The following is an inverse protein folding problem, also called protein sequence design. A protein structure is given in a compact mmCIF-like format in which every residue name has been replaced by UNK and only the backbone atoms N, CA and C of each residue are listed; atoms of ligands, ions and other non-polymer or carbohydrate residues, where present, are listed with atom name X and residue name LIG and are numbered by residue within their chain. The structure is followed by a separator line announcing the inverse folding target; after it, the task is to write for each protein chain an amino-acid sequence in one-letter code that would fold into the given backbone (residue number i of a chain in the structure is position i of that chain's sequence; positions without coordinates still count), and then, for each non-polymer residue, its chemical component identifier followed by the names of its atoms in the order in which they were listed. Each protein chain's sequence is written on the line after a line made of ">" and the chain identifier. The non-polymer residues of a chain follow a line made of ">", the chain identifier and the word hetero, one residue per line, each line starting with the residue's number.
data_IF_386621510088
#
_entry.id   IF_386621510088
#
_cell.length_a   1.000
_cell.length_b   1.000
_cell.length_c   1.000
_cell.angle_alpha   90.00
_cell.angle_beta   90.00
_cell.angle_gamma   90.00
#
_symmetry.space_group_name_H-M   'P 1'
#
loop_
_entity.id
_entity.type
_entity.pdbx_description
1 polymer ?
#
# COMPACT_ATOMS: atom_id res chain seq x y z
N UNK A 1 -10.22 -7.41 -17.66
CA UNK A 1 -11.63 -7.10 -16.31
C UNK A 1 -11.65 -5.28 -16.28
N UNK A 2 -12.22 -4.75 -16.83
CA UNK A 2 -11.69 -3.10 -16.00
C UNK A 2 -12.37 -3.34 -14.78
N UNK A 3 -11.36 -2.49 -14.43
CA UNK A 3 -11.09 -2.65 -12.75
C UNK A 3 -12.02 -1.42 -12.52
N UNK A 4 -13.70 -1.74 -11.23
CA UNK A 4 -14.06 -0.99 -11.12
C UNK A 4 -13.36 -1.01 -9.99
N UNK A 5 -12.34 0.24 -9.65
CA UNK A 5 -12.21 0.80 -8.43
C UNK A 5 -13.22 2.12 -7.84
N UNK A 6 -14.34 1.94 -8.28
CA UNK A 6 -15.50 2.88 -8.27
C UNK A 6 -15.81 2.53 -6.60
N UNK A 7 -16.15 1.36 -6.06
CA UNK A 7 -16.65 1.00 -4.88
C UNK A 7 -15.56 1.54 -3.67
N UNK A 8 -14.64 2.07 -4.24
CA UNK A 8 -13.15 2.84 -3.06
C UNK A 8 -13.42 4.36 -3.20
N UNK A 9 -14.30 4.68 -3.91
CA UNK A 9 -14.57 5.92 -3.79
C UNK A 9 -15.57 6.91 -2.90
N UNK A 10 -15.30 7.64 -2.49
CA UNK A 10 -16.24 8.80 -1.57
C UNK A 10 -16.03 8.32 0.01
N UNK A 11 -15.33 8.20 0.57
CA UNK A 11 -15.23 8.33 2.16
C UNK A 11 -13.53 9.77 1.82
N UNK A 12 -13.56 10.57 1.37
CA UNK A 12 -13.31 12.28 1.76
C UNK A 12 -12.05 11.00 3.36
N UNK A 13 -10.82 10.95 3.21
CA UNK A 13 -9.83 10.65 4.50
C UNK A 13 -10.01 11.76 5.73
N UNK A 14 -10.51 11.27 6.40
CA UNK A 14 -10.58 12.80 7.67
C UNK A 14 -9.01 12.92 8.05
N UNK A 15 -8.56 13.85 7.34
CA UNK A 15 -7.05 14.21 7.26
C UNK A 15 -6.66 15.16 8.58
N UNK A 16 -6.48 14.57 9.67
CA UNK A 16 -6.48 14.69 10.88
C UNK A 16 -5.63 16.35 11.72
N UNK A 17 -4.99 16.35 10.56
CA UNK A 17 -4.62 17.85 10.56
C UNK A 17 -4.51 18.70 9.48
N UNK A 18 -3.99 18.33 8.08
CA UNK A 18 -4.04 19.04 7.17
C UNK A 18 -5.18 19.32 6.68
N UNK A 19 -6.16 18.63 7.01
CA UNK A 19 -7.73 19.36 6.77
C UNK A 19 -7.87 20.60 7.56
N UNK A 20 -7.92 20.37 9.01
CA UNK A 20 -8.09 21.87 10.03
C UNK A 20 -7.13 22.82 9.48
N UNK A 21 -5.59 22.50 9.07
CA UNK A 21 -4.78 24.12 8.79
C UNK A 21 -5.42 24.13 7.29
N UNK A 22 -5.93 23.48 6.60
CA UNK A 22 -6.47 23.98 5.31
C UNK A 22 -7.36 24.74 5.40
N UNK A 23 -8.95 24.82 6.58
CA UNK A 23 -9.97 25.56 7.08
C UNK A 23 -9.26 26.86 7.58
N UNK A 24 -8.29 26.68 8.43
CA UNK A 24 -7.62 27.84 9.10
C UNK A 24 -6.81 29.13 8.49
N UNK A 25 -6.35 28.26 7.18
CA UNK A 25 -5.34 28.99 5.82
C UNK A 25 -6.88 29.43 5.49
N UNK A 26 -7.75 28.60 4.56
CA UNK A 26 -9.04 29.29 4.17
C UNK A 26 -10.10 30.68 4.63
N UNK A 27 -9.77 30.41 6.06
CA UNK A 27 -10.30 31.97 6.93
C UNK A 27 -9.35 32.88 6.69
N UNK A 28 -7.66 33.06 6.43
CA UNK A 28 -7.33 33.70 5.90
C UNK A 28 -7.57 34.92 4.56
N UNK A 29 -7.36 36.17 4.70
CA UNK A 29 -7.82 36.96 3.58
C UNK A 29 -6.45 37.59 3.03
N UNK A 30 -6.23 36.86 1.94
CA UNK A 30 -5.26 38.01 1.27
C UNK A 30 -5.60 38.95 0.74
N UNK A 31 -4.44 40.09 0.82
CA UNK A 31 -4.41 41.46 0.13
C UNK A 31 -3.41 41.24 -1.07
N UNK A 32 -4.62 40.79 -1.98
CA UNK A 32 -3.98 40.85 -3.55
C UNK A 32 -3.28 42.33 -4.05
N UNK A 33 -3.96 43.43 -3.54
CA UNK A 33 -3.55 44.80 -3.80
C UNK A 33 -2.31 45.15 -3.29
N UNK A 34 -2.05 45.07 -2.25
CA UNK A 34 -0.47 45.37 -1.46
C UNK A 34 0.76 44.44 -2.32
N UNK A 35 0.46 42.94 -2.78
CA UNK A 35 1.30 42.23 -3.93
C UNK A 35 1.42 43.19 -4.93
N UNK A 36 0.37 43.35 -5.87
CA UNK A 36 0.61 44.06 -6.93
C UNK A 36 1.08 45.93 -6.86
N UNK A 37 0.67 46.22 -5.87
CA UNK A 37 1.93 47.45 -5.65
C UNK A 37 3.05 47.21 -5.05
N UNK A 38 3.00 46.14 -4.57
CA UNK A 38 4.82 45.82 -4.08
C UNK A 38 5.46 45.42 -5.89
N UNK A 39 4.71 45.37 -6.53
CA UNK A 39 5.63 44.71 -7.93
C UNK A 39 5.81 43.53 -7.86
N UNK A 40 5.45 42.44 -7.14
CA UNK A 40 5.45 41.23 -6.85
C UNK A 40 4.76 40.04 -7.73
N UNK A 41 3.40 40.57 -8.54
CA UNK A 41 2.53 40.24 -9.16
C UNK A 41 2.09 41.40 -10.57
N UNK A 42 1.56 40.80 -11.54
CA UNK A 42 0.98 41.28 -12.17
C UNK A 42 -0.40 42.14 -12.34
N UNK A 43 -0.99 42.93 -13.19
CA UNK A 43 -2.24 43.38 -13.00
C UNK A 43 -3.08 42.26 -13.45
N UNK A 44 -2.68 41.85 -14.65
CA UNK A 44 -3.99 40.20 -14.89
C UNK A 44 -3.72 39.14 -13.92
N UNK A 45 -2.62 39.07 -13.21
CA UNK A 45 -2.96 37.53 -12.22
C UNK A 45 -3.41 38.49 -11.16
N UNK A 46 -3.70 39.85 -10.72
CA UNK A 46 -4.14 40.06 -9.62
C UNK A 46 -5.48 40.46 -10.13
N UNK A 47 -6.25 41.09 -11.03
CA UNK A 47 -7.58 40.95 -11.67
C UNK A 47 -8.13 39.19 -11.85
N UNK A 48 -6.75 38.28 -12.53
CA UNK A 48 -7.79 37.34 -12.47
C UNK A 48 -7.44 36.46 -10.95
N UNK A 49 -6.90 36.45 -9.77
CA UNK A 49 -7.04 35.93 -8.79
C UNK A 49 -7.99 36.28 -8.05
N UNK A 50 -8.59 37.55 -8.30
CA UNK A 50 -9.68 38.24 -7.42
C UNK A 50 -10.90 37.54 -7.56
N UNK A 51 -10.84 38.04 -9.40
CA UNK A 51 -12.65 37.53 -10.20
C UNK A 51 -12.69 35.76 -9.46
N UNK A 52 -11.37 35.13 -9.46
CA UNK A 52 -11.74 33.21 -9.09
C UNK A 52 -11.96 33.05 -7.16
N UNK A 53 -11.49 34.23 -6.53
CA UNK A 53 -12.69 34.18 -5.46
C UNK A 53 -13.59 34.60 -4.94
N UNK A 54 -14.01 35.41 -6.09
CA UNK A 54 -15.42 36.02 -6.09
C UNK A 54 -16.27 34.95 -6.42
N UNK A 55 -16.10 34.17 -7.18
CA UNK A 55 -16.56 32.73 -7.74
C UNK A 55 -16.93 31.86 -6.96
N UNK A 56 -17.88 31.81 -6.09
CA UNK A 56 -18.30 30.79 -4.91
C UNK A 56 -18.77 29.32 -5.82
N UNK A 57 -19.64 29.61 -6.92
CA UNK A 57 -20.16 28.40 -7.47
C UNK A 57 -19.38 27.61 -8.31
N UNK A 58 -19.22 26.44 -8.11
CA UNK A 58 -18.62 25.27 -8.92
C UNK A 58 -18.88 25.66 -10.44
N UNK A 59 -19.72 25.99 -10.18
CA UNK A 59 -20.22 26.32 -12.01
C UNK A 59 -19.65 27.15 -12.87
N UNK A 60 -20.06 28.42 -12.30
CA UNK A 60 -19.12 29.27 -12.23
C UNK A 60 -17.51 29.85 -12.35
N UNK A 61 -17.10 28.92 -11.39
CA UNK A 61 -15.58 28.66 -11.57
C UNK A 61 -15.37 27.73 -13.43
N UNK A 62 -16.05 26.91 -13.08
CA UNK A 62 -15.58 25.43 -14.20
C UNK A 62 -15.93 26.53 -15.52
N UNK A 63 -16.84 27.50 -15.36
CA UNK A 63 -16.75 28.38 -17.57
C UNK A 63 -16.26 29.39 -17.20
N UNK A 64 -15.54 29.96 -15.84
CA UNK A 64 -14.07 30.71 -15.65
C UNK A 64 -12.86 29.69 -16.46
N UNK A 65 -12.30 28.38 -15.92
CA UNK A 65 -11.72 27.64 -16.22
C UNK A 65 -12.01 27.24 -17.37
N UNK A 66 -13.05 26.80 -18.38
CA UNK A 66 -12.68 26.40 -19.47
C UNK A 66 -12.15 27.38 -20.47
N UNK A 67 -12.43 28.89 -19.91
CA UNK A 67 -12.19 30.05 -20.91
C UNK A 67 -10.80 30.25 -20.86
N UNK A 68 -10.55 30.57 -19.90
CA UNK A 68 -9.36 31.01 -19.22
C UNK A 68 -8.16 30.12 -18.60
N UNK A 69 -8.21 28.97 -18.60
CA UNK A 69 -7.19 27.91 -18.32
C UNK A 69 -6.19 27.76 -18.14
N UNK A 70 -5.67 28.95 -19.26
CA UNK A 70 -4.22 29.10 -19.15
C UNK A 70 -3.84 29.84 -18.18
N UNK A 71 -4.70 30.99 -18.27
CA UNK A 71 -4.33 31.83 -17.73
C UNK A 71 -4.46 31.73 -16.06
N UNK A 72 -5.45 31.13 -15.56
CA UNK A 72 -5.34 29.99 -14.21
C UNK A 72 -4.22 29.30 -13.77
N UNK A 73 -3.45 28.55 -14.72
CA UNK A 73 -2.06 28.09 -14.71
C UNK A 73 -1.04 28.69 -14.57
N UNK A 74 -0.51 30.10 -15.44
CA UNK A 74 0.20 31.19 -15.24
C UNK A 74 0.01 31.87 -14.19
N UNK A 75 -0.88 32.47 -13.46
CA UNK A 75 -1.38 32.65 -12.35
C UNK A 75 -0.60 32.07 -10.95
N UNK A 76 -1.38 31.02 -10.72
CA UNK A 76 -1.04 30.30 -9.83
C UNK A 76 0.37 29.80 -9.77
N UNK A 77 0.88 29.60 -10.94
CA UNK A 77 2.64 29.43 -11.04
C UNK A 77 3.24 30.63 -10.78
N UNK A 78 2.91 31.93 -11.32
CA UNK A 78 3.66 32.98 -10.91
C UNK A 78 3.30 33.30 -9.39
N UNK A 79 2.31 33.43 -9.19
CA UNK A 79 1.83 33.78 -7.46
C UNK A 79 2.67 32.77 -6.48
N UNK A 80 3.01 31.41 -6.78
CA UNK A 80 4.00 30.51 -6.32
C UNK A 80 5.32 30.98 -6.19
N UNK A 81 5.90 31.22 -7.40
CA UNK A 81 7.28 31.44 -7.58
C UNK A 81 7.75 32.97 -7.09
N UNK A 82 6.52 33.92 -7.52
CA UNK A 82 7.29 35.43 -6.87
C UNK A 82 7.02 35.62 -5.56
N UNK A 83 5.50 34.97 -4.92
CA UNK A 83 5.48 34.95 -3.02
C UNK A 83 6.37 34.58 -2.38
N UNK A 84 6.64 34.95 -1.52
CA UNK A 84 8.05 34.36 -0.31
C UNK A 84 7.58 34.56 0.76
N UNK A 85 6.09 35.35 0.68
CA UNK A 85 5.21 35.06 2.39
C UNK A 85 4.48 33.80 2.36
N UNK A 86 5.01 32.75 3.39
CA UNK A 86 4.69 31.80 4.27
C UNK A 86 3.09 31.57 3.95
N UNK A 87 2.31 32.18 4.52
CA UNK A 87 0.83 32.59 4.77
C UNK A 87 0.15 32.60 2.99
N UNK A 88 0.85 33.25 2.09
CA UNK A 88 0.49 33.96 1.05
C UNK A 88 0.63 32.33 0.28
N UNK A 89 1.16 31.36 0.06
CA UNK A 89 1.50 30.24 -0.39
C UNK A 89 0.75 29.02 -0.05
N UNK A 90 0.87 29.03 1.50
CA UNK A 90 0.04 28.20 1.51
C UNK A 90 -1.42 28.23 0.99
N UNK A 91 -2.30 29.18 1.18
CA UNK A 91 -3.10 29.64 0.31
C UNK A 91 -3.14 29.48 -0.70
N UNK A 92 -2.70 29.60 -1.74
CA UNK A 92 -2.30 29.76 -3.04
C UNK A 92 -1.96 28.07 -3.27
N UNK A 93 -1.26 27.11 -2.41
CA UNK A 93 -1.22 26.03 -2.49
C UNK A 93 -3.04 25.27 -2.26
N UNK A 94 -3.48 25.89 -1.39
CA UNK A 94 -5.18 25.61 -1.07
C UNK A 94 -5.72 25.69 -1.82
N UNK A 95 -6.02 27.10 -2.58
CA UNK A 95 -6.38 27.24 -3.69
C UNK A 95 -6.52 25.59 -4.76
N UNK A 96 -5.13 25.81 -5.01
CA UNK A 96 -4.85 24.73 -6.23
C UNK A 96 -5.55 23.00 -5.46
N UNK A 97 -4.91 23.27 -4.42
CA UNK A 97 -5.72 21.51 -4.08
C UNK A 97 -7.07 21.68 -4.38
N UNK A 98 -7.71 22.70 -3.60
CA UNK A 98 -9.39 22.53 -3.81
C UNK A 98 -9.90 22.25 -5.11
N UNK A 99 -9.47 23.47 -6.19
CA UNK A 99 -9.77 23.49 -7.47
C UNK A 99 -9.74 22.02 -8.43
N UNK A 100 -8.30 20.91 -7.87
CA UNK A 100 -8.44 19.95 -8.43
C UNK A 100 -9.22 18.56 -7.78
N UNK A 101 -9.49 19.11 -6.42
CA UNK A 101 -10.10 18.45 -5.92
C UNK A 101 -11.89 18.44 -6.20
N UNK A 102 -12.31 19.45 -6.40
CA UNK A 102 -13.74 19.69 -7.14
C UNK A 102 -13.72 18.81 -8.06
N UNK A 103 -12.95 19.06 -9.41
CA UNK A 103 -12.85 18.49 -10.98
C UNK A 103 -11.56 17.42 -11.15
N UNK A 104 -11.33 16.44 -11.30
CA UNK A 104 -9.83 15.79 -11.69
C UNK A 104 -9.71 16.20 -12.85
N UNK A 105 -10.44 16.52 -13.88
CA UNK A 105 -10.01 16.66 -14.91
C UNK A 105 -9.88 18.36 -15.19
N UNK A 106 -9.40 19.28 -13.71
CA UNK A 106 -8.39 20.32 -14.02
C UNK A 106 -7.11 20.11 -14.21
N UNK A 107 -6.85 19.06 -14.10
CA UNK A 107 -5.61 18.62 -13.94
C UNK A 107 -4.54 19.30 -15.30
N UNK A 108 -5.39 18.92 -16.57
CA UNK A 108 -5.60 19.39 -17.76
C UNK A 108 -4.64 21.07 -17.76
N UNK A 109 -5.11 21.20 -17.10
CA UNK A 109 -5.18 23.05 -17.13
C UNK A 109 -3.61 23.15 -16.66
N UNK A 110 -2.88 22.67 -16.16
CA UNK A 110 -1.29 22.61 -15.91
C UNK A 110 -0.37 21.92 -16.80
N UNK A 111 -0.92 20.89 -17.34
CA UNK A 111 -0.11 20.02 -18.16
C UNK A 111 -0.34 20.86 -19.86
N UNK A 112 -1.26 21.63 -19.92
CA UNK A 112 -1.46 22.43 -21.26
C UNK A 112 -0.90 23.93 -21.23
N UNK A 113 -0.77 24.14 -20.18
CA UNK A 113 0.19 25.06 -19.55
C UNK A 113 1.48 24.82 -20.37
N UNK A 114 1.87 23.84 -19.01
CA UNK A 114 3.51 23.40 -19.12
C UNK A 114 4.07 23.06 -20.39
N UNK A 115 2.73 22.28 -21.23
CA UNK A 115 3.42 21.71 -22.76
C UNK A 115 3.61 23.09 -23.34
N UNK A 116 3.12 24.30 -23.27
CA UNK A 116 3.18 25.51 -24.05
C UNK A 116 4.56 26.39 -23.32
N UNK A 117 5.03 26.36 -22.54
CA UNK A 117 6.48 26.14 -22.14
C UNK A 117 7.51 25.82 -21.98
N UNK A 118 7.29 24.27 -22.80
CA UNK A 118 8.24 23.26 -23.07
C UNK A 118 8.91 22.46 -21.99
N UNK A 119 8.07 22.17 -20.94
CA UNK A 119 8.09 21.83 -19.50
C UNK A 119 6.94 20.57 -18.88
N UNK A 120 7.42 20.34 -17.78
CA UNK A 120 6.40 19.15 -17.44
C UNK A 120 5.63 20.16 -16.00
N UNK A 121 4.46 19.49 -15.97
CA UNK A 121 3.71 19.95 -14.73
C UNK A 121 3.84 20.00 -13.30
N UNK A 122 4.28 19.10 -13.12
CA UNK A 122 5.17 18.88 -11.87
C UNK A 122 6.70 19.73 -11.53
N UNK A 123 7.28 19.80 -12.38
CA UNK A 123 8.28 20.85 -12.26
C UNK A 123 8.30 22.11 -11.42
N UNK A 124 6.78 22.97 -11.44
CA UNK A 124 6.42 23.79 -10.92
C UNK A 124 6.18 23.63 -9.58
N UNK A 125 5.97 22.40 -8.87
CA UNK A 125 5.76 21.94 -7.57
C UNK A 125 6.35 21.18 -6.66
N UNK A 126 7.34 20.37 -7.66
CA UNK A 126 8.34 19.81 -7.14
C UNK A 126 9.23 20.89 -5.72
N UNK A 127 9.91 22.03 -6.52
CA UNK A 127 10.61 22.54 -5.66
C UNK A 127 10.13 23.42 -4.30
N UNK A 128 9.23 23.16 -4.44
CA UNK A 128 7.86 23.42 -2.93
C UNK A 128 8.35 22.32 -2.08
N UNK A 129 8.68 20.67 -1.97
CA UNK A 129 9.03 19.81 -1.44
C UNK A 129 10.22 20.58 -0.94
N UNK A 130 11.20 21.39 -0.90
CA UNK A 130 12.41 21.72 0.06
C UNK A 130 12.16 23.55 0.73
N UNK A 131 10.75 23.14 1.09
CA UNK A 131 10.20 24.41 1.98
C UNK A 131 10.47 23.72 3.53
N UNK A 132 10.99 24.90 4.18
CA UNK A 132 10.72 24.59 5.80
C UNK A 132 9.43 24.36 5.91
N UNK A 133 8.06 25.02 5.51
CA UNK A 133 6.95 25.10 6.16
C UNK A 133 6.29 23.29 5.82
N UNK A 134 6.39 22.86 6.80
CA UNK A 134 5.53 21.92 7.19
C UNK A 134 3.80 21.32 5.65
N UNK A 135 3.07 22.39 6.07
CA UNK A 135 1.96 22.69 5.31
C UNK A 135 2.13 22.44 4.15
N UNK A 136 3.16 23.55 3.48
CA UNK A 136 3.22 23.48 2.05
C UNK A 136 4.24 23.01 1.60
N UNK A 137 4.66 21.98 2.20
CA UNK A 137 5.85 20.83 2.00
C UNK A 137 4.35 19.44 1.33
N UNK A 138 3.38 19.46 2.50
CA UNK A 138 2.75 18.42 2.08
C UNK A 138 1.48 19.02 1.47
N UNK A 139 0.87 20.14 1.06
CA UNK A 139 -0.13 20.31 0.12
C UNK A 139 0.68 20.65 -1.32
N UNK A 140 1.80 20.33 -1.71
CA UNK A 140 2.49 20.42 -2.61
C UNK A 140 2.78 18.54 -3.02
N UNK A 141 2.91 18.36 -2.14
CA UNK A 141 3.30 16.68 -2.23
C UNK A 141 1.71 16.24 -2.93
N UNK A 142 0.39 16.20 -2.10
CA UNK A 142 -0.67 15.92 -2.34
C UNK A 142 -0.76 16.27 -3.74
N UNK A 143 -0.91 17.83 -4.21
CA UNK A 143 -1.28 18.47 -5.80
C UNK A 143 0.15 17.94 -6.83
N UNK A 144 0.98 17.08 -6.81
CA UNK A 144 2.03 16.77 -7.20
C UNK A 144 1.40 15.26 -7.34
N UNK A 145 0.60 14.17 -6.20
CA UNK A 145 0.21 12.97 -6.32
C UNK A 145 -1.29 13.08 -7.30
N UNK A 146 -1.87 14.15 -7.14
CA UNK A 146 -3.01 14.52 -8.05
C UNK A 146 -2.65 14.58 -9.51
N UNK A 147 -1.92 15.43 -9.77
CA UNK A 147 -1.35 15.74 -11.48
C UNK A 147 -0.90 14.68 -12.06
N UNK A 148 -0.03 13.69 -11.10
CA UNK A 148 0.45 12.53 -11.78
C UNK A 148 -0.70 11.52 -12.24
N UNK A 149 -1.93 11.26 -10.98
CA UNK A 149 -2.16 10.11 -10.83
C UNK A 149 -3.73 10.22 -11.85
N UNK A 150 -3.97 11.17 -11.77
CA UNK A 150 -5.12 12.29 -12.68
C UNK A 150 -5.09 12.57 -14.43
N UNK A 151 -3.43 13.13 -14.01
CA UNK A 151 -2.90 13.62 -15.01
C UNK A 151 -3.13 12.72 -16.73
N UNK A 152 -2.67 13.04 -17.66
CA UNK A 152 -2.72 12.32 -19.26
C UNK A 152 -1.01 11.93 -19.35
N UNK A 153 -0.33 12.49 -18.80
CA UNK A 153 1.70 11.74 -18.93
C UNK A 153 1.73 11.54 -17.93
N UNK A 154 2.53 10.59 -18.12
CA UNK A 154 2.85 10.26 -16.95
C UNK A 154 4.25 10.53 -16.03
N UNK A 155 4.85 10.72 -14.85
CA UNK A 155 5.58 11.27 -14.51
C UNK A 155 6.97 9.98 -14.76
N UNK A 156 8.10 10.44 -14.78
CA UNK A 156 9.13 9.60 -15.43
C UNK A 156 10.38 10.04 -14.80
N UNK A 157 11.82 8.93 -15.09
CA UNK A 157 12.55 9.46 -14.82
C UNK A 157 13.18 9.86 -13.32
N UNK A 158 13.91 11.29 -13.76
CA UNK A 158 14.23 12.00 -12.20
C UNK A 158 13.09 12.85 -11.31
N UNK A 159 12.47 12.75 -11.85
CA UNK A 159 10.99 13.83 -11.45
C UNK A 159 10.86 12.46 -10.90
N UNK A 160 10.12 11.49 -11.08
CA UNK A 160 9.26 10.04 -10.63
C UNK A 160 10.21 9.14 -9.08
N UNK A 161 11.87 9.37 -9.60
CA UNK A 161 12.59 9.29 -8.65
C UNK A 161 12.81 9.95 -7.34
N UNK A 162 12.82 11.07 -7.64
CA UNK A 162 12.75 12.39 -6.80
C UNK A 162 11.61 11.85 -6.11
N UNK A 163 10.37 12.15 -6.59
CA UNK A 163 9.06 11.97 -5.82
C UNK A 163 8.99 10.82 -4.75
N UNK A 164 9.16 10.10 -5.15
CA UNK A 164 9.21 8.14 -4.28
C UNK A 164 10.37 8.45 -3.54
N UNK A 165 11.54 8.80 -3.68
CA UNK A 165 12.61 8.76 -2.64
C UNK A 165 12.13 10.08 -1.56
N UNK A 166 11.19 11.19 -1.80
CA UNK A 166 10.75 11.68 -0.98
C UNK A 166 9.66 11.23 0.06
N UNK A 167 8.71 10.83 -0.60
CA UNK A 167 7.91 9.87 0.07
C UNK A 167 8.21 8.65 0.89
N UNK A 168 9.55 7.72 0.48
CA UNK A 168 10.16 6.86 0.93
C UNK A 168 10.90 7.84 2.63
N UNK A 169 11.58 8.62 2.25
CA UNK A 169 12.33 9.42 3.64
C UNK A 169 11.02 9.72 4.59
N UNK A 170 10.14 10.43 4.39
CA UNK A 170 8.97 10.76 4.68
C UNK A 170 8.14 9.92 5.60
N UNK A 171 8.15 8.59 4.81
CA UNK A 171 7.19 7.22 5.65
C UNK A 171 8.73 6.64 6.65
N UNK A 172 9.95 6.35 6.06
CA UNK A 172 10.84 5.72 7.14
C UNK A 172 11.49 6.97 8.28
N UNK A 173 11.10 7.83 8.35
CA UNK A 173 11.15 8.66 9.44
C UNK A 173 10.42 8.78 10.51
N UNK A 174 9.53 7.76 10.39
CA UNK A 174 9.15 6.66 11.73
C UNK A 174 9.83 5.71 12.24
N UNK A 175 10.73 5.28 11.46
CA UNK A 175 11.60 4.04 12.17
C UNK A 175 12.40 4.41 13.39
N UNK A 176 13.13 5.97 13.48
CA UNK A 176 14.05 6.36 14.73
C UNK A 176 13.21 6.35 16.20
N UNK A 177 11.83 5.91 16.03
CA UNK A 177 10.94 6.25 17.54
C UNK A 177 10.92 5.02 18.37
N UNK A 178 11.37 3.75 17.59
CA UNK A 178 11.15 2.49 18.35
C UNK A 178 12.34 1.53 19.23
N UNK A 179 13.18 2.71 18.94
CA UNK A 179 14.80 2.02 20.03
C UNK A 179 14.71 3.66 21.08
N UNK A 180 14.54 3.22 21.55
CA UNK A 180 15.43 4.51 23.43
C UNK A 180 15.48 5.66 22.77
N UNK A 181 14.64 6.80 23.02
CA UNK A 181 15.55 8.17 22.70
C UNK A 181 14.74 9.18 23.79
N UNK A 182 15.32 9.26 24.97
CA UNK A 182 14.83 9.80 26.44
C UNK A 182 14.79 11.50 25.87
N UNK A 183 13.64 12.11 26.06
CA UNK A 183 13.62 13.66 26.14
C UNK A 183 14.62 14.48 26.18
N UNK A 184 15.19 15.14 25.86
CA UNK A 184 16.03 16.34 25.87
C UNK A 184 15.40 17.35 24.55
N UNK A 185 15.31 19.10 25.53
CA UNK A 185 14.41 19.20 24.94
C UNK A 185 15.53 20.60 23.89
N UNK A 186 15.01 20.82 22.92
CA UNK A 186 15.80 22.22 21.90
C UNK A 186 15.30 22.51 20.67
N UNK A 187 15.04 21.06 20.01
CA UNK A 187 14.85 21.30 18.66
C UNK A 187 13.15 21.12 18.19
N UNK A 188 12.48 22.24 17.10
CA UNK A 188 11.63 21.58 16.24
C UNK A 188 11.18 20.52 16.61
N UNK A 189 9.66 20.66 17.42
CA UNK A 189 9.16 19.38 18.01
C UNK A 189 8.82 18.05 16.89
N UNK A 190 9.31 17.45 16.96
CA UNK A 190 9.26 16.21 15.96
C UNK A 190 8.41 15.19 16.03
N UNK A 191 7.32 15.99 16.95
CA UNK A 191 5.83 14.97 17.23
C UNK A 191 4.54 16.03 15.62
N UNK A 192 5.47 16.89 15.21
CA UNK A 192 4.68 17.92 13.90
C UNK A 192 4.85 16.59 12.77
N UNK A 193 6.32 16.33 12.31
CA UNK A 193 6.50 15.53 10.77
C UNK A 193 5.30 14.16 10.97
N UNK A 194 5.00 13.66 12.02
CA UNK A 194 4.67 11.90 12.15
C UNK A 194 2.71 12.52 11.93
N UNK A 195 2.61 13.88 12.12
CA UNK A 195 1.08 14.09 11.72
C UNK A 195 0.92 14.28 10.22
N UNK A 196 2.15 14.16 9.59
CA UNK A 196 1.65 14.73 8.29
C UNK A 196 2.13 13.26 6.94
N UNK A 197 2.33 12.06 8.29
CA UNK A 197 2.20 10.64 7.17
C UNK A 197 1.13 10.28 6.64
N UNK A 198 0.19 10.30 7.57
CA UNK A 198 -0.91 9.57 6.55
C UNK A 198 -1.34 10.98 5.61
N UNK A 199 -0.69 11.67 5.19
CA UNK A 199 -0.85 12.46 4.00
C UNK A 199 0.09 12.05 3.03
N UNK A 200 1.07 11.79 3.38
CA UNK A 200 2.09 10.73 2.46
C UNK A 200 1.74 9.73 1.95
N UNK A 201 1.39 8.70 2.87
CA UNK A 201 0.45 7.62 2.72
C UNK A 201 -0.83 8.11 1.33
N UNK A 202 -1.57 8.59 1.64
CA UNK A 202 -2.39 9.07 0.87
C UNK A 202 -1.98 9.11 -0.26
N UNK A 203 -0.96 10.29 -0.79
CA UNK A 203 -0.07 10.54 -1.73
C UNK A 203 0.33 9.17 -2.29
N UNK A 204 0.87 8.22 -1.37
CA UNK A 204 1.46 7.05 -2.12
C UNK A 204 0.53 6.36 -2.60
N UNK A 205 -0.86 6.22 -2.24
CA UNK A 205 -2.28 5.39 -2.54
C UNK A 205 -2.05 6.08 -3.66
N UNK A 206 -2.59 7.30 -4.19
CA UNK A 206 -3.31 7.72 -5.05
C UNK A 206 -2.51 7.70 -6.63
N UNK A 207 -1.06 7.69 -5.47
CA UNK A 207 -0.05 7.53 -6.97
C UNK A 207 -0.02 5.47 -7.63
N UNK A 208 0.41 4.78 -6.57
CA UNK A 208 0.03 3.65 -6.65
C UNK A 208 -1.67 3.10 -7.42
N UNK A 209 -2.87 3.94 -8.05
CA UNK A 209 -3.74 3.68 -8.78
C UNK A 209 -3.43 3.35 -10.01
N UNK A 210 -2.47 4.40 -10.35
CA UNK A 210 -1.83 4.12 -11.90
C UNK A 210 -0.76 2.76 -11.79
N UNK A 211 -0.71 2.04 -13.17
CA UNK A 211 -0.47 0.82 -13.08
C UNK A 211 1.21 0.74 -13.19
N UNK A 212 1.31 2.03 -13.63
CA UNK A 212 3.02 1.97 -14.11
C UNK A 212 3.87 2.32 -12.88
N UNK A 213 3.63 3.15 -11.89
CA UNK A 213 3.84 3.62 -10.81
C UNK A 213 3.88 2.42 -10.07
N UNK A 214 2.86 1.84 -10.01
CA UNK A 214 3.40 0.52 -9.03
C UNK A 214 4.17 -0.68 -9.75
N UNK A 215 4.55 -0.64 -10.99
CA UNK A 215 6.10 -1.03 -11.00
C UNK A 215 6.88 -0.31 -10.69
N UNK A 216 6.71 0.82 -11.37
CA UNK A 216 8.32 1.64 -10.64
C UNK A 216 8.42 1.72 -9.21
N UNK A 217 7.61 1.96 -8.39
CA UNK A 217 7.80 1.87 -6.80
C UNK A 217 8.40 0.08 -6.66
N UNK A 218 7.88 -0.88 -6.69
CA UNK A 218 8.16 -1.92 -6.90
C UNK A 218 10.09 -2.33 -6.95
N UNK A 219 10.35 -1.81 -8.34
CA UNK A 219 11.51 -1.39 -9.00
C UNK A 219 12.36 -0.58 -8.02
N UNK A 220 12.14 0.43 -7.49
CA UNK A 220 12.41 1.34 -6.60
C UNK A 220 12.73 0.93 -4.78
N UNK A 221 12.70 -0.35 -4.90
CA UNK A 221 12.51 -0.86 -3.83
C UNK A 221 11.20 -0.34 -2.39
N UNK A 222 10.15 0.01 -3.15
CA UNK A 222 9.38 0.83 -2.22
C UNK A 222 8.55 -0.26 -1.64
N UNK A 223 8.79 -1.86 -1.44
CA UNK A 223 7.66 -2.77 -0.92
C UNK A 223 8.13 -2.58 0.58
N UNK A 224 9.60 -2.72 0.68
CA UNK A 224 10.51 -2.61 2.30
C UNK A 224 10.06 -1.62 2.56
N UNK A 225 9.96 -0.13 2.32
CA UNK A 225 9.05 0.86 3.05
C UNK A 225 8.17 0.96 3.32
N UNK A 226 6.83 0.28 2.47
CA UNK A 226 5.50 -0.34 3.13
C UNK A 226 5.75 -0.74 4.35
N UNK A 227 6.09 -2.38 4.50
CA UNK A 227 6.64 -3.19 5.14
C UNK A 227 7.24 -2.54 6.45
N UNK A 228 8.30 -1.92 6.23
CA UNK A 228 8.49 -1.30 7.42
C UNK A 228 8.18 0.12 8.10
N UNK A 229 6.94 0.45 7.60
CA UNK A 229 6.08 1.41 8.42
C UNK A 229 4.63 0.36 8.69
N UNK A 230 4.34 -0.58 8.00
CA UNK A 230 3.75 -1.60 9.36
C UNK A 230 4.19 -2.54 10.18
N UNK A 231 5.46 -2.73 10.14
CA UNK A 231 6.21 -3.18 11.40
C UNK A 231 5.98 -2.16 12.82
N UNK A 232 6.04 -1.13 12.46
CA UNK A 232 6.08 0.23 13.58
C UNK A 232 5.05 0.53 14.56
N UNK A 233 4.09 -0.86 14.46
CA UNK A 233 3.14 -0.22 15.30
C UNK A 233 2.62 0.76 14.89
N UNK A 234 2.19 1.03 14.15
CA UNK A 234 1.16 2.22 13.77
C UNK A 234 -0.30 2.77 13.74
N UNK A 235 -0.45 3.31 13.91
CA UNK A 235 -2.44 3.49 14.40
C UNK A 235 -2.68 3.40 13.33
N UNK A 236 -4.22 2.63 13.51
CA UNK A 236 -4.97 2.20 12.15
C UNK A 236 -5.14 2.97 10.70
N UNK A 237 -5.25 3.93 10.73
CA UNK A 237 -4.97 4.99 9.76
C UNK A 237 -4.29 4.19 8.93
N UNK A 238 -3.11 4.76 9.49
CA UNK A 238 -2.03 4.49 8.68
C UNK A 238 -1.28 2.93 8.03
N UNK A 239 -1.95 2.29 9.10
CA UNK A 239 -1.83 0.69 8.45
C UNK A 239 -2.85 0.20 8.03
N UNK A 240 -4.45 1.03 7.77
CA UNK A 240 -5.00 0.90 6.67
C UNK A 240 -4.30 1.10 5.11
N UNK A 241 -3.78 2.44 5.08
CA UNK A 241 -3.44 2.87 3.78
C UNK A 241 -2.10 2.25 3.44
N UNK A 242 -1.58 1.71 4.27
CA UNK A 242 0.18 0.82 3.69
C UNK A 242 -0.75 -0.01 3.27
N UNK A 243 -1.98 -1.14 3.61
CA UNK A 243 -2.71 -1.94 3.69
C UNK A 243 -2.91 -1.83 2.11
N UNK A 244 -4.01 -0.87 2.00
CA UNK A 244 -4.63 -0.50 0.60
C UNK A 244 -3.35 -0.27 -0.73
N UNK A 245 -2.21 0.06 0.18
CA UNK A 245 -1.02 0.00 -1.04
C UNK A 245 -0.48 -1.58 -1.10
N UNK A 246 -0.60 -2.05 -0.73
CA UNK A 246 0.12 -3.74 -0.99
C UNK A 246 -1.18 -4.50 -1.34
N UNK A 247 -2.26 -3.88 -1.09
CA UNK A 247 -3.70 -4.41 -2.14
C UNK A 247 -3.59 -3.80 -3.01
N UNK A 248 -2.95 -2.74 -3.89
CA UNK A 248 -2.93 -2.25 -5.24
C UNK A 248 -2.21 -3.16 -5.67
N UNK A 249 -1.20 -3.62 -5.52
CA UNK A 249 0.63 -3.95 -5.86
C UNK A 249 0.11 -5.49 -6.36
N UNK A 250 -1.10 -6.19 -5.19
CA UNK A 250 -1.27 -7.33 -5.31
C UNK A 250 -2.42 -7.59 -6.18
N UNK A 251 -2.53 -6.43 -7.28
CA UNK A 251 -3.34 -6.27 -8.78
C UNK A 251 -2.90 -7.41 -10.03
N UNK A 252 -1.74 -6.71 -10.06
CA UNK A 252 -0.81 -7.65 -10.85
C UNK A 252 -0.46 -9.17 -10.55
N UNK A 253 -0.29 -10.24 -11.80
CA UNK A 253 0.40 -11.15 -11.42
C UNK A 253 1.81 -11.54 -11.06
N UNK A 254 2.53 -10.15 -12.03
CA UNK A 254 3.94 -10.32 -11.89
C UNK A 254 4.16 -9.78 -10.58
N UNK A 255 3.76 -8.71 -10.19
CA UNK A 255 4.17 -8.26 -8.45
C UNK A 255 3.76 -9.14 -7.43
N UNK A 256 2.43 -10.14 -7.62
CA UNK A 256 2.43 -11.21 -6.55
C UNK A 256 3.55 -12.02 -6.27
N UNK A 257 4.21 -12.32 -7.63
CA UNK A 257 5.00 -13.20 -7.41
C UNK A 257 6.37 -12.54 -7.03
N UNK A 258 6.48 -11.29 -7.35
CA UNK A 258 7.64 -10.26 -6.66
C UNK A 258 7.12 -10.16 -4.94
N UNK A 259 6.04 -9.73 -4.91
CA UNK A 259 5.60 -9.09 -3.43
C UNK A 259 5.84 -10.86 -2.41
N UNK A 260 5.97 -11.94 -2.68
CA UNK A 260 6.35 -13.20 -2.02
C UNK A 260 7.38 -13.08 -1.00
N UNK A 261 8.67 -12.70 -1.65
CA UNK A 261 9.97 -12.09 -0.56
C UNK A 261 9.81 -10.69 0.71
N UNK A 262 8.54 -10.72 0.67
CA UNK A 262 8.48 -9.69 1.89
C UNK A 262 7.78 -9.74 2.96
N UNK A 263 7.27 -11.33 3.52
CA UNK A 263 6.93 -11.57 4.85
C UNK A 263 5.39 -10.94 4.90
N UNK A 264 4.92 -10.36 3.56
CA UNK A 264 3.31 -9.42 3.53
C UNK A 264 2.86 -10.52 4.65
N UNK A 265 2.66 -11.79 4.25
CA UNK A 265 1.09 -12.59 4.76
C UNK A 265 2.08 -12.48 6.91
N UNK A 266 2.18 -13.18 7.09
CA UNK A 266 2.64 -13.08 8.69
C UNK A 266 2.79 -11.41 8.74
N UNK A 267 3.00 -10.31 8.69
CA UNK A 267 2.86 -9.08 9.15
C UNK A 267 1.14 -8.77 9.07
N UNK A 268 0.82 -8.98 7.65
CA UNK A 268 -1.09 -9.20 7.52
C UNK A 268 -1.94 -9.81 8.73
N UNK A 269 -1.36 -10.75 8.84
CA UNK A 269 -1.85 -11.63 9.79
C UNK A 269 -2.10 -11.55 11.51
N UNK A 270 -0.87 -11.10 11.72
CA UNK A 270 -0.83 -10.04 13.10
C UNK A 270 -1.52 -9.01 13.33
N UNK A 271 -1.57 -7.79 12.36
CA UNK A 271 -2.55 -6.70 11.97
C UNK A 271 -3.83 -7.25 12.10
N UNK A 272 -4.08 -8.09 11.75
CA UNK A 272 -5.76 -8.52 11.49
C UNK A 272 -6.23 -9.12 12.77
N UNK A 273 -5.49 -10.17 13.38
CA UNK A 273 -5.32 -10.51 14.84
C UNK A 273 -5.31 -9.64 16.44
N UNK A 274 -4.84 -8.42 15.94
CA UNK A 274 -4.88 -7.63 16.88
C UNK A 274 -6.28 -5.98 16.49
N UNK A 275 -6.40 -6.15 15.60
CA UNK A 275 -7.26 -4.98 14.83
C UNK A 275 -8.71 -5.32 15.43
N UNK A 276 -9.56 -4.56 15.76
CA UNK A 276 -10.70 -4.07 16.12
C UNK A 276 -11.51 -3.15 15.15
N UNK A 277 -10.94 -2.86 14.20
CA UNK A 277 -11.31 -1.70 12.92
C UNK A 277 -12.08 -2.58 11.85
N UNK A 278 -13.07 -2.57 11.47
CA UNK A 278 -13.43 -3.36 10.13
C UNK A 278 -13.12 -2.39 9.20
N UNK A 279 -12.94 -1.18 8.80
CA UNK A 279 -11.74 -0.69 7.48
C UNK A 279 -10.30 -1.34 7.37
N UNK A 280 -9.99 -1.74 8.75
CA UNK A 280 -8.90 -2.44 8.39
C UNK A 280 -8.67 -4.21 8.15
N UNK A 281 -9.84 -4.70 8.47
CA UNK A 281 -9.89 -5.70 8.66
C UNK A 281 -10.54 -6.41 6.98
N UNK A 282 -11.53 -5.40 6.78
CA UNK A 282 -12.28 -4.91 5.20
C UNK A 282 -10.54 -5.19 4.15
N UNK A 283 -9.62 -4.50 4.34
CA UNK A 283 -8.60 -4.04 3.05
C UNK A 283 -7.46 -5.35 3.54
N UNK A 284 -7.53 -5.50 4.76
CA UNK A 284 -6.49 -6.77 4.67
C UNK A 284 -7.20 -8.20 4.25
N UNK A 285 -8.45 -8.59 4.45
CA UNK A 285 -8.99 -9.49 3.35
C UNK A 285 -9.23 -9.51 2.06
N UNK A 286 -8.80 -8.69 1.35
CA UNK A 286 -9.11 -8.24 0.58
C UNK A 286 -7.97 -8.22 -0.48
N UNK A 287 -6.79 -7.90 0.27
CA UNK A 287 -5.39 -7.96 -0.08
C UNK A 287 -5.32 -9.78 0.29
N UNK A 288 -5.56 -10.13 1.14
CA UNK A 288 -5.14 -12.05 1.10
C UNK A 288 -6.18 -12.34 -0.17
N UNK A 289 -6.85 -11.76 -0.73
CA UNK A 289 -7.82 -12.94 -1.90
C UNK A 289 -7.43 -12.30 -2.73
N UNK A 290 -6.46 -10.60 -2.96
CA UNK A 290 -5.93 -10.89 -3.99
C UNK A 290 -4.62 -11.18 -4.34
N UNK A 291 -3.90 -11.96 -3.23
CA UNK A 291 -2.33 -12.96 -3.27
C UNK A 291 -3.02 -14.10 -3.69
N UNK A 292 -4.36 -14.63 -3.82
CA UNK A 292 -4.85 -15.86 -3.90
C UNK A 292 -4.66 -15.64 -5.24
N UNK A 293 -5.93 -15.07 -5.56
CA UNK A 293 -7.02 -15.36 -6.93
C UNK A 293 -6.30 -14.53 -7.99
N UNK A 294 -5.34 -13.03 -7.82
CA UNK A 294 -4.87 -12.88 -9.23
C UNK A 294 -3.48 -13.53 -9.05
N UNK A 295 -2.51 -14.30 -8.05
CA UNK A 295 -1.64 -15.27 -8.71
C UNK A 295 -1.92 -15.70 -9.83
N UNK A 296 -0.60 -16.12 -10.73
CA UNK A 296 -1.38 -17.07 -11.83
C UNK A 296 -0.51 -18.41 -11.45
N UNK A 297 0.67 -18.58 -11.47
CA UNK A 297 1.62 -19.65 -10.54
C UNK A 297 1.40 -20.39 -9.43
N UNK A 298 0.69 -21.37 -9.90
CA UNK A 298 0.40 -22.45 -8.58
C UNK A 298 1.28 -22.68 -7.77
N UNK A 299 2.92 -21.95 -7.36
CA UNK A 299 3.09 -22.65 -6.95
C UNK A 299 3.64 -21.31 -6.19
N UNK A 300 3.12 -19.92 -6.37
CA UNK A 300 2.76 -18.68 -5.89
C UNK A 300 1.74 -18.80 -4.75
N UNK A 301 0.55 -19.36 -5.57
CA UNK A 301 -0.48 -19.42 -4.75
C UNK A 301 -0.53 -20.14 -3.79
N UNK A 302 0.12 -21.97 -4.04
CA UNK A 302 0.76 -22.55 -2.56
C UNK A 302 1.30 -21.69 -1.61
N UNK A 303 2.29 -21.07 -1.42
CA UNK A 303 3.21 -20.37 -0.43
C UNK A 303 2.50 -19.79 -0.03
N UNK A 304 1.36 -18.65 -0.78
CA UNK A 304 0.25 -17.74 0.08
C UNK A 304 -0.61 -18.37 0.88
N UNK A 305 -0.89 -19.27 0.38
CA UNK A 305 -1.88 -20.22 0.98
C UNK A 305 -1.32 -20.74 2.38
N UNK A 306 -0.04 -21.49 2.41
CA UNK A 306 0.39 -22.08 3.32
C UNK A 306 0.61 -20.68 4.37
N UNK A 307 1.35 -19.88 3.55
CA UNK A 307 1.99 -18.69 4.57
C UNK A 307 0.35 -18.37 5.61
N UNK A 308 -0.81 -18.08 5.23
CA UNK A 308 -1.79 -17.90 5.69
C UNK A 308 -1.84 -19.25 7.05
N UNK A 309 -1.85 -20.07 6.17
CA UNK A 309 -2.57 -21.52 7.14
C UNK A 309 -1.51 -21.41 8.38
N UNK A 310 -0.40 -21.33 7.72
CA UNK A 310 0.80 -21.64 9.51
C UNK A 310 0.78 -19.96 10.93
N UNK A 311 0.21 -19.06 9.45
CA UNK A 311 -0.43 -17.66 10.19
C UNK A 311 -1.99 -17.93 11.08
N UNK A 312 -2.22 -18.85 11.00
CA UNK A 312 -3.40 -19.26 11.56
C UNK A 312 -4.96 -18.65 10.96
N UNK A 313 -4.49 -18.05 9.80
CA UNK A 313 -5.61 -17.16 9.15
C UNK A 313 -7.34 -17.88 9.13
N UNK A 314 -6.80 -19.26 9.02
CA UNK A 314 -7.82 -20.12 8.45
C UNK A 314 -8.61 -19.79 10.35
N UNK A 315 -8.70 -19.89 11.40
CA UNK A 315 -8.95 -20.09 12.34
C UNK A 315 -9.65 -18.57 12.89
N UNK A 316 -8.70 -17.44 12.24
CA UNK A 316 -8.98 -16.24 12.51
C UNK A 316 -10.58 -16.22 11.55
N UNK A 317 -10.56 -16.76 10.01
CA UNK A 317 -11.71 -16.13 9.51
C UNK A 317 -12.64 -16.63 9.60
N UNK A 318 -12.61 -18.38 10.64
CA UNK A 318 -13.69 -18.91 11.61
C UNK A 318 -14.53 -18.17 12.50
N UNK A 319 -13.25 -17.27 13.16
CA UNK A 319 -14.17 -16.48 14.38
C UNK A 319 -14.56 -15.13 13.73
N UNK A 320 -14.61 -14.65 12.51
CA UNK A 320 -14.72 -13.69 11.73
C UNK A 320 -16.05 -13.96 11.40
N UNK A 321 -16.40 -14.60 10.87
CA UNK A 321 -17.80 -15.43 10.09
C UNK A 321 -18.41 -15.77 10.88
N UNK A 322 -18.45 -16.25 12.49
CA UNK A 322 -19.34 -15.87 13.37
C UNK A 322 -19.72 -14.79 13.89
N UNK A 323 -19.35 -13.92 13.65
CA UNK A 323 -19.50 -12.16 13.48
C UNK A 323 -20.66 -11.68 12.49
N UNK A 324 -21.67 -10.88 12.79
CA UNK A 324 -22.25 -9.98 11.35
C UNK A 324 -21.88 -8.88 11.29
N UNK A 325 -21.32 -8.85 9.97
CA UNK A 325 -21.00 -7.60 9.54
C UNK A 325 -22.38 -7.09 8.24
N UNK A 326 -22.38 -5.47 8.10
CA UNK A 326 -23.05 -5.07 7.75
C UNK A 326 -22.71 -4.77 6.40
N UNK A 327 -21.30 -5.26 5.82
CA UNK A 327 -20.30 -4.69 4.63
C UNK A 327 -20.24 -6.18 3.95
N UNK A 328 -21.19 -6.08 3.38
CA UNK A 328 -21.34 -7.76 1.88
C UNK A 328 -19.91 -7.91 1.39
N UNK A 329 -18.58 -7.12 1.23
CA UNK A 329 -17.29 -7.06 1.01
C UNK A 329 -16.74 -8.41 1.66
N UNK A 330 -16.89 -7.99 3.10
CA UNK A 330 -16.06 -8.47 4.49
C UNK A 330 -16.59 -9.82 4.33
N UNK A 331 -18.29 -10.10 4.20
CA UNK A 331 -18.91 -11.29 4.16
C UNK A 331 -18.45 -11.85 2.64
N UNK A 332 -18.49 -11.62 1.97
CA UNK A 332 -18.02 -12.00 0.64
C UNK A 332 -16.64 -12.71 0.64
N UNK A 333 -15.38 -11.80 1.44
CA UNK A 333 -13.97 -12.25 1.00
C UNK A 333 -13.20 -13.41 2.24
N UNK A 334 -14.45 -13.23 3.10
CA UNK A 334 -14.09 -14.08 4.36
C UNK A 334 -14.73 -15.69 3.74
N UNK A 335 -15.97 -15.82 3.03
CA UNK A 335 -16.02 -17.27 2.14
C UNK A 335 -15.34 -17.32 1.40
N UNK A 336 -14.81 -16.71 0.80
CA UNK A 336 -13.70 -16.76 -0.66
C UNK A 336 -12.77 -17.33 -0.01
N UNK A 337 -12.54 -16.88 1.04
CA UNK A 337 -11.06 -17.54 2.13
C UNK A 337 -11.16 -18.60 2.67
N UNK A 338 -12.44 -18.69 3.59
CA UNK A 338 -12.27 -19.85 3.65
C UNK A 338 -12.74 -21.41 3.03
N UNK A 339 -13.37 -20.76 1.83
CA UNK A 339 -13.35 -22.19 0.72
C UNK A 339 -11.57 -22.78 0.05
N UNK A 340 -11.08 -21.08 0.16
CA UNK A 340 -10.04 -21.26 -1.27
C UNK A 340 -8.79 -21.93 -0.58
N UNK A 341 -8.71 -21.22 1.46
CA UNK A 341 -7.83 -22.11 2.28
C UNK A 341 -8.25 -23.23 2.64
N UNK A 342 -9.51 -23.60 2.57
CA UNK A 342 -9.86 -25.02 3.21
C UNK A 342 -9.19 -26.28 1.60
N UNK A 343 -9.96 -25.70 0.67
CA UNK A 343 -9.35 -26.68 -0.76
C UNK A 343 -7.71 -26.86 -0.29
N UNK A 344 -6.73 -25.69 -0.07
CA UNK A 344 -5.26 -25.88 0.33
C UNK A 344 -5.15 -26.70 1.16
N UNK A 345 -5.51 -26.87 2.25
CA UNK A 345 -5.64 -27.67 3.52
C UNK A 345 -5.83 -28.93 3.07
N UNK A 346 -6.67 -29.47 1.84
CA UNK A 346 -6.99 -30.64 1.82
C UNK A 346 -5.74 -31.40 0.72
N UNK A 347 -5.39 -30.38 -0.14
CA UNK A 347 -4.19 -30.78 -1.49
C UNK A 347 -3.16 -30.83 -0.48
N UNK A 348 -2.81 -29.86 0.58
CA UNK A 348 -1.48 -29.54 1.54
C UNK A 348 -1.63 -30.76 2.78
N UNK A 349 -2.44 -31.66 2.69
CA UNK A 349 -2.43 -32.78 3.67
C UNK A 349 -2.55 -33.97 2.65
N UNK A 350 -2.86 -34.16 1.07
CA UNK A 350 -3.10 -35.23 0.66
C UNK A 350 -1.41 -36.02 0.29
N UNK A 351 -1.76 -37.35 0.65
CA UNK A 351 -1.26 -38.57 0.79
C UNK A 351 0.11 -38.29 -0.81
N UNK A 352 -0.56 -37.55 -1.99
CA UNK A 352 -0.01 -37.42 -2.91
C UNK A 352 0.79 -36.46 -3.58
N UNK A 353 0.72 -35.34 -2.48
CA UNK A 353 2.07 -33.95 -2.44
C UNK A 353 2.90 -34.07 -1.30
N UNK A 354 2.76 -35.34 0.03
CA UNK A 354 3.30 -35.88 0.69
C UNK A 354 4.87 -37.08 0.13
N UNK A 355 4.35 -38.05 -1.02
CA UNK A 355 4.75 -38.59 -2.18
C UNK A 355 5.82 -37.78 -3.43
N UNK A 356 5.40 -36.43 -3.29
CA UNK A 356 5.83 -35.86 -4.63
C UNK A 356 6.98 -34.81 -3.94
N UNK A 357 6.92 -34.54 -2.51
CA UNK A 357 8.00 -33.97 -1.66
C UNK A 357 9.07 -34.83 -1.41
N UNK A 358 9.09 -36.15 -1.15
CA UNK A 358 9.96 -37.14 -0.79
C UNK A 358 10.64 -37.38 -2.22
N UNK A 359 9.81 -37.43 -3.04
CA UNK A 359 10.37 -37.96 -4.58
C UNK A 359 10.98 -36.99 -5.32
N UNK A 360 10.81 -35.63 -4.86
CA UNK A 360 11.56 -34.37 -5.27
C UNK A 360 12.80 -34.51 -4.38
N UNK A 361 12.94 -34.73 -3.24
CA UNK A 361 14.08 -34.50 -2.35
C UNK A 361 13.92 -33.51 -1.47
N UNK A 362 13.33 -32.32 -1.76
CA UNK A 362 12.80 -31.14 -1.36
C UNK A 362 11.82 -30.98 -0.17
N UNK A 363 12.14 -31.44 1.34
CA UNK A 363 11.52 -31.44 2.14
C UNK A 363 11.06 -30.16 2.88
N UNK A 364 9.91 -29.98 3.58
CA UNK A 364 9.79 -28.52 4.21
C UNK A 364 8.51 -28.60 4.82
N UNK A 365 8.88 -27.51 5.89
CA UNK A 365 7.54 -27.89 7.02
C UNK A 365 6.57 -27.96 6.82
N UNK A 366 5.47 -28.81 6.30
CA UNK A 366 4.43 -28.42 5.30
C UNK A 366 2.82 -29.28 6.23
N UNK A 367 1.91 -28.98 5.79
CA UNK A 367 0.85 -29.98 6.55
C UNK A 367 1.20 -31.17 6.83
N UNK A 368 1.05 -31.80 5.76
CA UNK A 368 1.40 -33.20 5.53
C UNK A 368 2.78 -33.77 6.79
N UNK A 369 3.67 -33.18 6.77
CA UNK A 369 4.88 -33.58 7.73
C UNK A 369 3.98 -33.00 9.15
N UNK A 370 2.95 -32.44 9.31
CA UNK A 370 2.72 -31.64 10.77
C UNK A 370 1.53 -32.38 11.74
N UNK A 371 0.68 -32.57 10.04
CA UNK A 371 -0.83 -33.36 10.59
C UNK A 371 -1.14 -34.85 11.03
N UNK A 372 -1.26 -34.78 12.46
CA UNK A 372 -1.16 -36.05 13.36
C UNK A 372 -2.33 -36.47 12.53
N UNK A 373 -3.99 -36.28 11.72
CA UNK A 373 -4.58 -36.53 11.46
C UNK A 373 -4.10 -37.51 9.88
N UNK A 374 -2.81 -37.04 9.48
CA UNK A 374 -2.32 -37.54 8.18
C UNK A 374 -1.99 -38.65 8.15
N UNK A 375 -1.06 -38.30 9.33
CA UNK A 375 -0.28 -39.84 9.94
C UNK A 375 -1.11 -40.87 10.16
N UNK A 376 -2.32 -40.69 10.82
CA UNK A 376 -2.68 -41.51 11.55
C UNK A 376 -3.45 -42.45 10.20
N UNK A 377 -3.95 -41.53 9.02
CA UNK A 377 -5.00 -42.28 8.01
C UNK A 377 -3.74 -42.44 7.00
N UNK A 378 -2.66 -42.25 6.82
CA UNK A 378 -1.58 -42.62 5.29
C UNK A 378 -0.42 -43.47 6.06
N UNK A 379 -0.29 -43.90 7.51
CA UNK A 379 1.39 -43.86 7.76
C UNK A 379 1.77 -45.24 7.06
N UNK A 380 0.25 -46.68 7.23
CA UNK A 380 0.05 -47.67 6.18
C UNK A 380 0.79 -47.82 4.91
N UNK A 381 0.16 -46.45 4.30
CA UNK A 381 0.46 -46.25 2.60
C UNK A 381 1.97 -46.16 2.68
N UNK A 382 2.71 -45.47 3.32
CA UNK A 382 4.41 -45.88 2.44
C UNK A 382 4.82 -47.28 2.96
N UNK A 383 4.35 -48.23 3.13
CA UNK A 383 4.93 -49.49 3.01
C UNK A 383 4.44 -49.92 1.10
N UNK A 384 3.59 -49.59 0.78
CA UNK A 384 2.87 -49.59 -0.21
C UNK A 384 4.54 -49.62 -1.74
N UNK A 385 4.36 -50.03 -2.86
CA UNK A 385 5.21 -50.51 -3.50
C UNK A 385 6.21 -50.97 -3.42
N UNK A 386 6.07 -51.70 -2.48
CA UNK A 386 7.93 -52.13 -1.89
C UNK A 386 8.61 -51.12 -0.93
N UNK A 387 7.99 -50.73 -0.16
CA UNK A 387 8.25 -49.56 0.96
C UNK A 387 9.16 -48.50 0.08
N UNK A 388 8.79 -48.18 -1.39
CA UNK A 388 9.31 -47.32 -2.24
C UNK A 388 9.64 -45.91 -1.42
N UNK A 389 8.18 -45.50 -0.74
CA UNK A 389 8.58 -43.49 0.40
C UNK A 389 9.59 -44.04 1.10
N UNK A 390 9.25 -45.14 1.87
CA UNK A 390 10.08 -45.05 3.26
C UNK A 390 11.99 -45.44 3.03
N UNK A 391 11.84 -46.18 1.57
CA UNK A 391 13.54 -45.92 1.13
C UNK A 391 13.69 -44.71 1.00
N UNK A 392 13.04 -44.08 0.08
CA UNK A 392 13.22 -42.55 0.01
C UNK A 392 13.50 -41.54 1.13
N UNK A 393 12.67 -41.33 1.97
CA UNK A 393 12.89 -40.87 3.34
C UNK A 393 14.11 -41.39 4.24
N UNK A 394 14.38 -42.93 4.20
CA UNK A 394 15.76 -43.22 4.54
C UNK A 394 17.00 -43.03 3.85
N UNK A 395 16.79 -42.90 2.62
CA UNK A 395 17.75 -42.46 1.50
C UNK A 395 17.81 -41.18 2.06
N UNK A 396 16.95 -40.67 2.09
CA UNK A 396 17.37 -38.75 2.43
C UNK A 396 18.22 -38.45 3.50
N UNK A 397 17.87 -39.44 4.60
CA UNK A 397 18.38 -39.38 5.98
C UNK A 397 20.18 -39.40 6.08
N UNK A 398 19.97 -40.34 4.75
CA UNK A 398 21.36 -40.79 4.95
C UNK A 398 22.55 -39.85 4.20
N UNK A 399 22.07 -39.71 2.48
CA UNK A 399 22.82 -38.96 1.86
C UNK A 399 22.65 -37.08 2.00
N UNK A 400 21.47 -36.63 2.30
CA UNK A 400 21.08 -35.39 2.36
C UNK A 400 22.27 -34.32 3.53
N UNK A 401 23.08 -33.15 3.30
CA UNK A 401 23.23 -32.46 4.40
C UNK A 401 22.81 -31.37 4.32
N UNK A 402 21.71 -31.05 3.87
CA UNK A 402 20.30 -29.94 4.67
C UNK A 402 19.72 -29.95 5.41
N UNK A 403 20.13 -29.51 6.84
CA UNK A 403 19.47 -29.62 7.88
C UNK A 403 17.42 -29.36 7.90
N UNK A 404 17.24 -28.91 7.16
CA UNK A 404 15.48 -28.77 6.94
C UNK A 404 15.46 -30.69 6.76
N UNK A 405 16.10 -30.55 5.84
CA UNK A 405 15.17 -31.81 5.11
C UNK A 405 15.75 -32.90 6.29
N UNK A 406 16.88 -33.13 6.98
CA UNK A 406 17.10 -34.02 7.70
C UNK A 406 15.67 -33.84 9.14
N UNK A 407 15.64 -32.95 9.57
CA UNK A 407 14.95 -32.52 10.52
C UNK A 407 13.43 -33.21 10.33
N UNK A 408 12.94 -32.67 9.04
CA UNK A 408 11.16 -33.01 8.61
C UNK A 408 11.56 -34.73 8.38
N UNK A 409 12.78 -35.07 7.76
CA UNK A 409 12.44 -36.45 7.32
C UNK A 409 12.71 -37.85 8.75
N UNK A 410 13.57 -37.23 9.43
CA UNK A 410 13.72 -37.89 11.09
C UNK A 410 12.49 -37.88 11.86
N UNK A 411 11.60 -36.50 11.25
CA UNK A 411 10.59 -36.38 12.51
C UNK A 411 9.19 -37.17 12.00
N UNK A 412 9.24 -37.47 10.53
CA UNK A 412 8.72 -38.34 9.57
C UNK A 412 8.76 -39.52 9.80
N UNK A 413 10.19 -40.61 10.09
CA UNK A 413 10.10 -41.95 10.48
C UNK A 413 9.99 -41.78 11.76
N UNK A 414 10.05 -41.18 13.00
CA UNK A 414 9.19 -40.82 14.45
C UNK A 414 7.63 -40.98 13.77
N UNK A 415 7.00 -40.26 13.15
CA UNK A 415 5.49 -40.14 13.07
C UNK A 415 5.17 -41.44 12.17
N UNK A 416 5.60 -42.07 11.77
CA UNK A 416 5.47 -43.63 10.80
C UNK A 416 5.47 -45.24 11.78
N UNK A 417 6.53 -44.64 12.87
CA UNK A 417 6.61 -45.65 13.63
C UNK A 417 5.75 -45.73 15.12
N UNK A 418 5.83 -44.36 15.25
CA UNK A 418 4.13 -43.80 15.80
C UNK A 418 3.02 -44.51 15.80
N UNK A 419 2.57 -44.55 14.61
CA UNK A 419 1.54 -44.70 13.99
C UNK A 419 0.80 -45.95 13.30
N UNK A 420 2.10 -46.53 12.89
CA UNK A 420 2.52 -48.09 12.39
C UNK A 420 3.59 -48.93 13.39
N UNK A 421 3.05 -49.11 14.46
CA UNK A 421 3.93 -49.93 15.26
C UNK A 421 4.70 -50.96 15.09
N UNK A 422 4.23 -51.79 13.67
CA UNK A 422 4.91 -53.12 13.22
C UNK A 422 5.67 -52.53 12.29
N UNK A 423 5.84 -51.20 11.66
CA UNK A 423 6.95 -50.92 11.27
C UNK A 423 8.27 -50.73 11.72
N UNK A 424 8.68 -50.96 13.52
CA UNK A 424 9.42 -50.77 14.12
C UNK A 424 10.91 -52.11 13.87
N UNK A 425 9.81 -53.14 13.00
CA UNK A 425 11.43 -54.12 12.41
C UNK A 425 11.47 -53.63 11.02
#
# INVERSE_FOLDING_TARGET
>A
VKMDIRGAVDAAVPTNIIAAKAAEVRANKVNWQSYLQGQMISGEDCEFIQRFEQKRNPEEKQELLQTEGNQCAKTFINLMTHISKEQTVQYILTMVDDMLQENHQRVSIFFDYAKRGKNTAWSYFLPMLNRQDLFTVHMAARIIAKLAAWGKELMEGSDLNYYFNWIKTQLSSQKLRGAGSSVEAGAVSTSDSSQYVQCVAGCLQLMLRVNEYRFAWVEADGVNCIMGVLSNKCGFQLQYQMIFCVWLLAFSPQMCEYLRRYNIVPVLSDILQESVKEKVTRIILAAFRNLLEKSTERETRQEYALAMIQCKVLKQLENLDQQKYDDEDISEDIKFLLDKLGESVQDLSSFDEYSSELKSGRLEWSPVHKSEKFWRENAVRLNEKNYELLKILTKLLEVSDDPQVLAVAAHDVGEYVRHYPRGKR
#
